data_IF_131496577347
#
_entry.id   IF_131496577347
#
_cell.length_a   1.000
_cell.length_b   1.000
_cell.length_c   1.000
_cell.angle_alpha   90.00
_cell.angle_beta   90.00
_cell.angle_gamma   90.00
#
_symmetry.space_group_name_H-M   'P 1'
#
loop_
_entity.id
_entity.type
_entity.pdbx_description
1 polymer ?
#
# COMPACT_ATOMS: atom_id res chain seq x y z
N UNK A 1 -41.06 0.11 -48.32
CA UNK A 1 -39.62 -0.45 -47.49
C UNK A 1 -38.89 0.50 -47.32
N UNK A 2 -38.07 0.03 -46.04
CA UNK A 2 -36.71 0.91 -45.90
C UNK A 2 -36.30 -0.02 -45.18
N UNK A 3 -35.23 -0.57 -45.81
CA UNK A 3 -33.68 -1.22 -44.68
C UNK A 3 -33.31 0.00 -44.21
N UNK A 4 -32.60 -0.96 -43.21
CA UNK A 4 -31.14 -0.63 -42.44
C UNK A 4 -31.20 0.66 -41.80
N UNK A 5 -29.99 1.06 -40.90
CA UNK A 5 -29.21 -0.52 -40.45
C UNK A 5 -28.39 0.96 -39.09
N UNK A 6 -28.08 0.63 -37.77
CA UNK A 6 -27.53 1.05 -36.81
C UNK A 6 -27.02 -0.11 -36.04
N UNK A 7 -25.50 -0.67 -35.68
CA UNK A 7 -25.25 -1.82 -34.74
C UNK A 7 -25.50 -1.18 -33.70
N UNK A 8 -25.38 -2.14 -32.52
CA UNK A 8 -24.31 -2.67 -31.53
C UNK A 8 -23.68 -1.76 -30.67
N UNK A 9 -24.30 -2.24 -29.15
CA UNK A 9 -23.19 -2.37 -28.21
C UNK A 9 -24.25 -3.71 -26.99
N UNK A 10 -22.84 -4.83 -27.27
CA UNK A 10 -23.39 -5.92 -26.05
C UNK A 10 -23.02 -6.14 -24.40
N UNK A 11 -23.97 -5.86 -24.13
CA UNK A 11 -23.63 -5.86 -22.59
C UNK A 11 -23.24 -7.22 -22.09
N UNK A 12 -22.13 -7.32 -22.09
CA UNK A 12 -21.59 -8.69 -21.30
C UNK A 12 -21.11 -8.88 -19.96
N UNK A 13 -22.19 -8.73 -18.99
CA UNK A 13 -22.33 -9.17 -17.80
C UNK A 13 -22.05 -10.69 -17.37
N UNK A 14 -21.42 -10.44 -16.06
CA UNK A 14 -21.77 -11.98 -14.84
C UNK A 14 -20.85 -13.07 -15.67
N UNK A 15 -20.29 -13.92 -15.10
CA UNK A 15 -20.63 -14.92 -13.67
C UNK A 15 -19.81 -14.99 -13.35
N UNK A 16 -19.50 -14.94 -11.75
CA UNK A 16 -19.24 -15.71 -10.59
C UNK A 16 -18.99 -17.23 -11.06
N UNK A 17 -18.43 -17.68 -10.82
CA UNK A 17 -18.28 -19.21 -10.81
C UNK A 17 -17.25 -20.08 -9.71
N UNK A 18 -18.21 -19.81 -8.59
CA UNK A 18 -17.39 -20.53 -7.15
C UNK A 18 -16.92 -21.65 -7.55
N UNK A 19 -15.28 -22.08 -7.53
CA UNK A 19 -14.62 -23.53 -7.60
C UNK A 19 -13.86 -23.57 -6.51
N UNK A 20 -14.29 -24.38 -5.67
CA UNK A 20 -13.39 -24.50 -4.04
C UNK A 20 -12.12 -25.27 -4.70
N UNK A 21 -10.98 -24.57 -3.92
CA UNK A 21 -9.88 -24.92 -4.05
C UNK A 21 -9.31 -26.13 -3.75
N UNK A 22 -8.83 -27.00 -5.26
CA UNK A 22 -8.38 -28.40 -4.50
C UNK A 22 -6.71 -28.58 -4.19
N UNK A 23 -6.82 -28.96 -3.29
CA UNK A 23 -5.13 -29.33 -2.65
C UNK A 23 -3.84 -29.25 -3.33
N UNK A 24 -4.05 -29.60 -4.75
CA UNK A 24 -2.88 -30.07 -5.13
C UNK A 24 -2.04 -29.56 -6.74
N UNK A 25 -2.82 -28.14 -6.56
CA UNK A 25 -2.47 -27.44 -7.83
C UNK A 25 -1.03 -26.31 -7.49
N UNK A 26 0.12 -26.24 -8.38
CA UNK A 26 1.23 -25.81 -7.94
C UNK A 26 0.78 -24.43 -7.59
N UNK A 27 0.67 -24.14 -5.96
CA UNK A 27 0.15 -22.63 -5.21
C UNK A 27 0.96 -21.75 -5.85
N UNK A 28 -0.32 -21.00 -6.35
CA UNK A 28 0.32 -19.51 -7.17
C UNK A 28 0.84 -18.74 -6.51
N UNK A 29 2.13 -18.07 -6.56
CA UNK A 29 2.76 -17.47 -5.36
C UNK A 29 1.99 -16.28 -5.24
N UNK A 30 0.64 -15.68 -6.16
CA UNK A 30 -0.27 -14.65 -5.50
C UNK A 30 -0.85 -15.21 -4.25
N UNK A 31 -1.46 -16.73 -4.54
CA UNK A 31 -2.24 -17.11 -2.71
C UNK A 31 -1.71 -17.12 -2.06
N UNK A 32 -0.49 -17.65 -2.10
CA UNK A 32 0.32 -17.66 -0.88
C UNK A 32 0.63 -16.42 -0.12
N UNK A 33 1.06 -15.21 -1.12
CA UNK A 33 1.16 -13.75 -0.44
C UNK A 33 -0.50 -12.95 0.05
N UNK A 34 -1.33 -13.71 -0.47
CA UNK A 34 -2.59 -13.44 0.46
C UNK A 34 -3.20 -14.19 1.62
N UNK A 35 -2.62 -15.47 1.25
CA UNK A 35 -3.27 -16.13 2.55
C UNK A 35 -1.98 -16.04 3.69
N UNK A 36 -0.14 -15.48 3.76
CA UNK A 36 0.51 -14.43 4.11
C UNK A 36 0.20 -13.09 4.91
N UNK A 37 -0.86 -12.60 4.01
CA UNK A 37 -1.36 -10.80 4.85
C UNK A 37 -2.50 -11.92 5.26
N UNK A 38 -3.51 -12.54 5.41
CA UNK A 38 -4.21 -12.45 5.94
C UNK A 38 -3.80 -13.45 7.55
N UNK A 39 -2.87 -14.16 7.37
CA UNK A 39 -2.36 -14.77 8.66
C UNK A 39 -1.78 -13.75 9.39
N UNK A 40 -0.79 -12.84 9.16
CA UNK A 40 0.08 -12.03 9.67
C UNK A 40 -0.71 -10.73 10.48
N UNK A 41 -1.81 -10.22 9.10
CA UNK A 41 -2.27 -8.64 9.60
C UNK A 41 -3.22 -9.02 9.96
N UNK A 42 -3.56 -9.11 11.32
CA UNK A 42 -5.00 -9.94 12.11
C UNK A 42 -5.31 -8.48 12.46
N UNK A 43 -5.29 -7.47 12.76
CA UNK A 43 -5.80 -6.00 12.70
C UNK A 43 -6.14 -5.48 11.85
N UNK A 44 -5.92 -5.74 10.33
CA UNK A 44 -6.49 -5.36 9.44
C UNK A 44 -7.95 -6.24 8.73
N UNK A 45 -8.34 -5.53 7.54
CA UNK A 45 -9.33 -6.61 7.13
C UNK A 45 -8.99 -7.39 6.35
N UNK A 46 -9.61 -8.43 6.48
CA UNK A 46 -9.39 -9.94 5.91
C UNK A 46 -10.13 -9.54 4.08
N UNK A 47 -9.09 -10.16 3.58
CA UNK A 47 -9.13 -10.53 1.75
C UNK A 47 -10.25 -11.79 1.94
N UNK A 48 -11.26 -11.76 1.09
CA UNK A 48 -12.04 -12.77 0.60
C UNK A 48 -12.32 -12.83 -0.59
N UNK A 49 -11.95 -11.82 -1.69
CA UNK A 49 -12.10 -11.34 -2.93
C UNK A 49 -10.68 -11.48 -3.45
N UNK A 50 -9.96 -12.47 -4.40
CA UNK A 50 -8.82 -12.55 -4.92
C UNK A 50 -9.43 -11.98 -6.52
N UNK A 51 -9.41 -10.43 -6.54
CA UNK A 51 -9.58 -10.23 -7.83
C UNK A 51 -8.22 -10.21 -8.86
N UNK A 52 -8.89 -10.45 -9.86
CA UNK A 52 -7.68 -10.47 -11.21
C UNK A 52 -6.65 -9.28 -11.00
N UNK A 53 -7.73 -7.85 -10.81
CA UNK A 53 -6.45 -6.37 -10.37
C UNK A 53 -5.51 -6.77 -9.11
N UNK A 54 -5.69 -7.39 -8.18
CA UNK A 54 -5.09 -7.77 -6.95
C UNK A 54 -4.01 -8.60 -7.31
N UNK A 55 -4.18 -9.70 -7.74
CA UNK A 55 -3.23 -10.68 -8.48
C UNK A 55 -2.35 -10.23 -9.23
N UNK A 56 -3.06 -9.20 -10.48
CA UNK A 56 -1.93 -8.60 -11.57
C UNK A 56 -1.14 -7.60 -10.68
N UNK A 57 -1.35 -6.81 -9.90
CA UNK A 57 -0.55 -5.92 -9.09
C UNK A 57 0.79 -6.95 -8.17
N UNK A 58 0.21 -8.49 -7.39
CA UNK A 58 1.36 -9.01 -7.04
C UNK A 58 2.27 -9.11 -7.89
N UNK A 59 1.67 -9.95 -9.17
CA UNK A 59 2.78 -10.24 -10.26
C UNK A 59 3.53 -9.05 -10.33
N UNK A 60 3.43 -7.98 -10.34
CA UNK A 60 4.17 -6.82 -10.91
C UNK A 60 5.11 -6.53 -9.84
N UNK A 61 4.84 -6.85 -8.36
CA UNK A 61 5.55 -6.45 -7.40
C UNK A 61 6.31 -8.04 -6.73
N UNK A 62 6.27 -8.97 -7.19
CA UNK A 62 7.07 -10.18 -7.58
C UNK A 62 8.43 -10.39 -8.54
N UNK A 63 8.09 -9.58 -9.27
CA UNK A 63 9.27 -8.86 -10.06
C UNK A 63 10.51 -8.15 -9.44
N UNK A 64 10.33 -7.56 -8.38
CA UNK A 64 11.46 -6.80 -7.67
C UNK A 64 11.59 -6.99 -6.41
N UNK A 65 10.81 -7.97 -5.72
CA UNK A 65 10.36 -8.63 -4.31
C UNK A 65 10.47 -9.69 -4.24
N UNK A 66 10.36 -10.78 -3.48
CA UNK A 66 10.48 -12.16 -3.07
C UNK A 66 9.58 -12.65 -1.95
N UNK A 67 8.93 -13.64 -1.51
CA UNK A 67 8.05 -14.21 -0.44
C UNK A 67 8.31 -13.57 0.60
N UNK A 68 9.69 -13.57 0.98
CA UNK A 68 10.61 -12.91 2.33
C UNK A 68 10.05 -11.68 2.56
N UNK A 69 9.97 -10.63 1.10
CA UNK A 69 10.15 -8.93 1.58
C UNK A 69 8.39 -9.13 1.70
N UNK A 70 7.61 -9.72 1.11
CA UNK A 70 6.08 -9.35 1.53
C UNK A 70 5.61 -9.91 2.98
N UNK A 71 6.26 -10.85 3.82
CA UNK A 71 6.16 -11.60 5.04
C UNK A 71 6.77 -10.11 5.96
N UNK A 72 8.24 -9.76 5.48
CA UNK A 72 9.12 -8.47 6.39
C UNK A 72 7.59 -7.20 5.91
N UNK A 73 7.53 -6.79 5.07
CA UNK A 73 6.25 -5.94 4.99
C UNK A 73 4.94 -5.76 6.07
N UNK A 74 4.44 -7.16 5.66
CA UNK A 74 3.18 -7.58 6.57
C UNK A 74 3.30 -7.61 7.52
N UNK A 75 4.24 -7.81 8.16
CA UNK A 75 5.03 -8.15 10.07
C UNK A 75 5.30 -6.45 10.27
N UNK A 76 5.73 -6.11 9.45
CA UNK A 76 6.25 -4.67 9.75
C UNK A 76 4.72 -3.96 9.86
N UNK A 77 4.38 -3.89 8.57
CA UNK A 77 2.73 -3.43 8.94
C UNK A 77 1.86 -3.42 10.45
N UNK A 78 1.70 -4.68 10.28
CA UNK A 78 0.86 -5.26 12.00
C UNK A 78 1.71 -4.53 13.03
N UNK A 79 2.83 -4.61 13.17
CA UNK A 79 3.95 -3.69 14.45
C UNK A 79 3.77 -2.36 14.62
N UNK A 80 3.22 -1.87 12.98
CA UNK A 80 2.73 -0.18 13.10
C UNK A 80 1.56 0.06 13.88
N UNK A 81 1.28 1.29 14.71
CA UNK A 81 -0.16 1.55 15.06
C UNK A 81 -0.53 2.78 14.27
N UNK A 82 0.04 3.17 13.38
CA UNK A 82 -0.27 4.15 12.51
C UNK A 82 -1.13 3.25 11.15
N UNK A 83 -0.38 2.46 10.62
CA UNK A 83 -0.54 1.67 9.08
C UNK A 83 -1.78 0.76 9.66
N UNK A 84 -2.30 0.30 11.14
CA UNK A 84 -3.27 -0.74 11.66
C UNK A 84 -4.28 0.26 11.99
N UNK A 85 -4.40 1.64 11.69
CA UNK A 85 -5.39 2.25 12.34
C UNK A 85 -5.89 2.61 13.53
N UNK A 86 -4.65 2.76 14.31
CA UNK A 86 -4.94 2.42 16.01
C UNK A 86 -4.63 3.88 16.42
N UNK A 87 -4.16 5.19 15.68
CA UNK A 87 -3.99 6.41 15.83
C UNK A 87 -6.39 6.91 15.79
N UNK A 88 -6.34 8.19 16.57
CA UNK A 88 -7.77 8.93 16.30
C UNK A 88 -8.38 8.91 14.75
N UNK A 89 -7.40 8.56 14.05
CA UNK A 89 -8.21 8.62 12.70
C UNK A 89 -8.57 7.33 11.87
N UNK A 90 -9.52 7.87 11.11
CA UNK A 90 -10.51 6.33 10.43
C UNK A 90 -9.34 5.66 9.42
N UNK A 91 -8.17 6.34 9.26
CA UNK A 91 -7.18 5.95 8.36
C UNK A 91 -6.74 4.53 8.44
N UNK A 92 -6.58 3.44 7.47
CA UNK A 92 -6.33 2.52 7.81
C UNK A 92 -5.13 1.90 6.77
N UNK A 93 -4.16 1.47 6.46
CA UNK A 93 -3.45 0.83 5.56
C UNK A 93 -4.32 -0.07 4.76
N UNK A 94 -4.61 -0.32 3.20
CA UNK A 94 -5.39 -1.51 2.78
C UNK A 94 -4.69 -2.20 1.76
N UNK A 95 -4.81 -3.67 2.12
CA UNK A 95 -3.81 -4.55 1.11
C UNK A 95 -3.49 -3.95 0.01
N UNK A 96 -4.50 -3.36 -0.66
CA UNK A 96 -4.00 -3.00 -2.04
C UNK A 96 -2.62 -1.59 -1.67
N UNK A 97 -3.31 -0.59 -0.81
CA UNK A 97 -2.28 0.51 -0.58
C UNK A 97 -0.58 -0.10 -0.39
N UNK A 98 -0.56 -1.04 0.71
CA UNK A 98 0.82 -1.88 0.89
C UNK A 98 1.22 -2.50 -0.16
N UNK A 99 0.70 -3.24 -1.47
CA UNK A 99 1.61 -4.21 -2.06
C UNK A 99 1.86 -2.51 -3.24
N UNK A 100 1.80 -1.48 -3.41
CA UNK A 100 2.33 -0.58 -3.80
C UNK A 100 3.47 -0.57 -3.52
N UNK A 101 4.93 -0.76 -4.63
CA UNK A 101 6.11 -0.76 -4.78
C UNK A 101 6.63 0.59 -4.17
N UNK A 102 5.98 1.47 -4.29
CA UNK A 102 6.36 3.00 -3.08
C UNK A 102 5.69 3.06 -1.81
N UNK A 103 5.18 2.59 -1.83
CA UNK A 103 4.54 2.31 -0.21
C UNK A 103 5.34 1.35 0.72
N UNK A 104 5.19 0.09 -0.40
CA UNK A 104 5.93 -1.02 0.08
C UNK A 104 7.61 -1.23 0.79
N UNK A 105 8.30 -0.27 -0.33
CA UNK A 105 9.98 0.42 0.38
C UNK A 105 9.65 1.15 1.55
N UNK A 106 8.70 2.53 1.46
CA UNK A 106 8.41 3.10 2.49
C UNK A 106 8.11 2.47 3.90
N UNK A 107 7.52 0.93 3.92
CA UNK A 107 7.27 0.17 5.37
C UNK A 107 8.59 -0.57 5.40
N UNK A 108 9.01 -1.26 4.37
CA UNK A 108 10.00 -2.02 4.36
C UNK A 108 11.31 -0.92 4.92
N UNK A 109 11.58 0.17 4.20
CA UNK A 109 12.87 1.39 5.16
C UNK A 109 12.34 1.52 6.48
N UNK A 110 11.05 1.36 7.19
CA UNK A 110 11.08 1.71 8.41
C UNK A 110 10.21 3.05 8.72
N UNK A 111 9.87 4.18 7.47
CA UNK A 111 9.17 5.31 7.75
C UNK A 111 7.65 5.16 8.56
N UNK A 112 7.25 4.24 8.86
CA UNK A 112 5.81 4.04 9.90
C UNK A 112 6.30 3.10 10.42
N UNK A 113 7.58 2.95 11.17
CA UNK A 113 8.06 1.74 12.08
C UNK A 113 7.37 3.04 13.70
N UNK A 114 6.92 1.66 14.78
CA UNK A 114 6.52 2.96 15.90
C UNK A 114 7.66 3.79 16.59
N UNK A 115 7.67 4.97 15.93
CA UNK A 115 8.89 5.75 16.95
C UNK A 115 8.71 5.66 18.60
N UNK A 116 9.49 4.98 19.12
CA UNK A 116 9.68 5.00 20.37
C UNK A 116 9.58 6.32 21.17
N UNK A 117 9.28 6.87 22.00
CA UNK A 117 9.53 8.34 22.49
C UNK A 117 10.52 8.65 23.19
N UNK A 118 11.32 7.79 22.89
CA UNK A 118 12.65 8.17 23.41
C UNK A 118 13.76 8.43 22.02
N UNK A 119 13.30 9.42 21.14
CA UNK A 119 14.37 10.12 20.73
C UNK A 119 14.34 11.24 21.09
N UNK A 120 15.54 11.65 21.42
CA UNK A 120 15.99 13.14 21.81
C UNK A 120 15.37 14.00 20.79
N UNK A 121 14.86 14.41 21.17
CA UNK A 121 14.03 16.07 20.64
C UNK A 121 15.18 16.37 19.15
N UNK A 122 14.80 16.16 18.32
CA UNK A 122 15.75 16.76 17.11
C UNK A 122 14.86 18.56 16.93
N UNK A 123 15.78 19.07 18.25
CA UNK A 123 15.57 20.56 17.97
C UNK A 123 16.63 20.97 16.26
N UNK A 124 15.27 20.83 15.74
CA UNK A 124 15.60 21.90 14.67
C UNK A 124 15.05 22.87 15.33
N UNK A 125 16.26 23.41 15.87
CA UNK A 125 15.91 24.64 16.64
C UNK A 125 16.42 25.82 15.13
N UNK A 126 15.43 25.64 13.97
CA UNK A 126 16.21 26.85 12.80
C UNK A 126 16.31 28.09 14.34
N UNK A 127 17.51 28.53 14.35
CA UNK A 127 17.25 29.66 14.89
C UNK A 127 16.76 31.25 13.96
N UNK A 128 15.62 31.35 14.91
CA UNK A 128 14.62 32.32 14.07
C UNK A 128 15.54 33.82 13.46
N UNK A 129 16.99 34.11 14.33
CA UNK A 129 17.80 35.05 14.14
C UNK A 129 18.73 34.71 13.13
N UNK A 130 18.91 33.69 12.73
CA UNK A 130 19.92 32.81 11.97
C UNK A 130 18.93 33.00 10.08
N UNK A 131 17.68 32.57 10.43
CA UNK A 131 16.75 32.74 9.51
C UNK A 131 16.62 33.96 9.02
N UNK A 132 16.43 34.98 9.77
CA UNK A 132 16.51 36.52 9.55
C UNK A 132 17.48 37.19 9.25
N UNK A 133 18.75 36.75 9.18
CA UNK A 133 20.47 37.32 8.68
C UNK A 133 19.58 36.37 7.03
N UNK A 134 20.15 35.23 7.25
CA UNK A 134 19.49 34.67 5.36
C UNK A 134 18.90 35.31 4.86
N UNK A 135 17.88 36.36 5.41
CA UNK A 135 16.84 36.26 4.40
C UNK A 135 17.22 38.20 4.34
N UNK A 136 17.41 38.73 5.05
CA UNK A 136 18.10 39.82 5.12
C UNK A 136 19.76 40.26 4.39
N UNK A 137 20.33 39.27 4.30
CA UNK A 137 21.96 39.48 3.43
C UNK A 137 21.31 39.15 1.58
N UNK A 138 19.65 38.16 1.21
CA UNK A 138 19.59 37.91 0.20
C UNK A 138 18.60 39.34 -0.01
N UNK A 139 18.35 40.09 0.69
CA UNK A 139 17.19 40.77 0.49
C UNK A 139 18.02 42.18 -0.31
N UNK A 140 18.49 42.28 -1.94
CA UNK A 140 18.37 43.08 -2.65
C UNK A 140 16.94 43.99 -2.87
N UNK A 141 17.56 45.17 -2.73
CA UNK A 141 15.73 45.71 -3.33
C UNK A 141 14.96 45.64 -3.78
N UNK A 142 14.06 45.34 -3.76
CA UNK A 142 13.06 45.42 -4.91
C UNK A 142 12.38 46.12 -5.17
N UNK A 143 13.34 47.76 -6.11
CA UNK A 143 11.97 48.80 -6.79
C UNK A 143 11.11 48.00 -7.39
#
# INVERSE_FOLDING_TARGET
VKESKVKKSKVKESKEDGVPPTPDAPQDNCMLIFELYNRICRSYPRITQYSEARKKAVKASLKKYNLKDFERLFKKAESSDFLKGKIKCDWRATFDWLIKDTNMAKVLDGNYDNRSENLPEQEHSYNLEDLKAFVNDFGGEYE
#
